data_IF_485862104874
#
_entry.id   IF_485862104874
#
_cell.length_a   1.000
_cell.length_b   1.000
_cell.length_c   1.000
_cell.angle_alpha   90.00
_cell.angle_beta   90.00
_cell.angle_gamma   90.00
#
_symmetry.space_group_name_H-M   'P 1'
#
loop_
_entity.id
_entity.type
_entity.pdbx_description
1 polymer ?
#
# COMPACT_ATOMS: atom_id res chain seq x y z
N UNK A 1 18.30 -8.27 -49.16
CA UNK A 1 18.71 -7.36 -47.82
C UNK A 1 17.47 -7.06 -47.08
N UNK A 2 17.35 -8.05 -46.02
CA UNK A 2 16.59 -7.96 -45.29
C UNK A 2 17.30 -7.08 -44.02
N UNK A 3 16.70 -5.68 -43.74
CA UNK A 3 17.43 -5.21 -42.72
C UNK A 3 16.83 -5.55 -41.54
N UNK A 4 17.87 -6.40 -40.93
CA UNK A 4 18.02 -6.82 -39.17
C UNK A 4 18.33 -5.25 -38.90
N UNK A 5 16.81 -4.74 -38.07
CA UNK A 5 16.88 -3.93 -37.65
C UNK A 5 17.49 -4.87 -36.21
N UNK A 6 19.37 -4.37 -35.67
CA UNK A 6 19.38 -4.62 -34.55
C UNK A 6 18.05 -3.99 -33.50
N UNK A 7 17.25 -4.91 -32.72
CA UNK A 7 16.67 -4.93 -31.86
C UNK A 7 18.00 -4.88 -30.58
N UNK A 8 18.54 -3.88 -30.09
CA UNK A 8 19.39 -4.12 -29.62
C UNK A 8 19.00 -4.02 -28.43
N UNK A 9 19.19 -5.49 -27.62
CA UNK A 9 18.91 -6.32 -26.45
C UNK A 9 19.35 -5.27 -25.62
N UNK A 10 18.26 -4.79 -24.88
CA UNK A 10 18.29 -3.98 -23.45
C UNK A 10 18.70 -5.05 -22.39
N UNK A 11 19.76 -4.70 -21.88
CA UNK A 11 19.97 -5.63 -20.78
C UNK A 11 20.36 -4.84 -19.84
N UNK A 12 19.34 -3.57 -19.28
CA UNK A 12 19.38 -2.76 -18.54
C UNK A 12 17.92 -2.65 -18.50
N UNK A 13 17.60 -2.80 -16.92
CA UNK A 13 16.50 -2.59 -16.27
C UNK A 13 16.12 -1.05 -16.16
N UNK A 14 14.95 -0.08 -15.82
CA UNK A 14 15.09 0.99 -15.53
C UNK A 14 13.79 1.53 -14.68
N UNK A 15 13.96 2.21 -13.83
CA UNK A 15 12.94 2.85 -13.06
C UNK A 15 12.07 3.89 -14.05
N UNK A 16 10.77 4.00 -13.74
CA UNK A 16 9.69 4.80 -14.92
C UNK A 16 8.58 5.23 -13.95
N UNK A 17 8.98 6.36 -13.17
CA UNK A 17 8.38 7.04 -12.20
C UNK A 17 8.63 8.22 -12.95
N UNK A 18 8.10 9.47 -12.54
CA UNK A 18 8.04 10.83 -13.32
C UNK A 18 9.40 11.26 -13.27
N UNK A 19 10.11 11.80 -14.53
CA UNK A 19 12.03 12.19 -14.08
C UNK A 19 12.68 13.17 -13.38
N UNK A 20 11.38 13.55 -12.78
CA UNK A 20 11.62 14.42 -11.20
C UNK A 20 12.28 13.05 -10.08
N UNK A 21 12.07 12.70 -10.48
CA UNK A 21 12.73 10.87 -9.69
C UNK A 21 14.59 10.51 -10.21
N UNK A 22 14.62 11.43 -11.61
CA UNK A 22 15.68 10.48 -11.75
C UNK A 22 15.49 9.21 -12.58
N UNK A 23 14.60 9.21 -13.71
CA UNK A 23 14.47 7.89 -14.42
C UNK A 23 15.12 7.14 -15.50
N UNK A 24 15.07 8.79 -16.50
CA UNK A 24 15.77 8.66 -17.91
C UNK A 24 17.71 8.76 -17.91
N UNK A 25 17.75 8.36 -18.86
CA UNK A 25 19.68 8.20 -19.18
C UNK A 25 20.33 9.59 -18.97
N UNK A 26 19.37 10.46 -20.07
CA UNK A 26 19.80 12.08 -20.05
C UNK A 26 19.52 12.84 -18.28
N UNK A 27 18.82 12.14 -17.34
CA UNK A 27 18.90 12.38 -15.71
C UNK A 27 19.99 11.62 -14.78
N UNK A 28 20.61 10.72 -15.72
CA UNK A 28 21.66 9.94 -15.40
C UNK A 28 20.52 8.74 -13.94
N UNK A 29 19.54 8.57 -14.79
CA UNK A 29 18.64 7.57 -13.63
C UNK A 29 18.78 6.84 -13.04
N UNK A 30 18.17 5.88 -12.39
CA UNK A 30 18.50 4.32 -11.06
C UNK A 30 18.27 3.73 -12.85
N UNK A 31 19.53 2.82 -12.73
CA UNK A 31 19.13 1.43 -14.00
C UNK A 31 20.06 0.21 -13.47
N UNK A 32 19.49 -1.08 -13.79
CA UNK A 32 20.67 -2.21 -13.04
C UNK A 32 20.56 -2.95 -14.57
N UNK A 33 22.09 -2.56 -14.58
CA UNK A 33 22.54 -3.89 -15.66
C UNK A 33 22.59 -5.20 -15.56
N UNK A 34 21.75 -6.07 -16.01
CA UNK A 34 21.46 -7.32 -15.72
C UNK A 34 22.72 -8.34 -15.70
N UNK A 35 22.79 -8.74 -14.49
CA UNK A 35 24.25 -9.54 -14.74
C UNK A 35 23.59 -10.84 -13.79
N UNK A 36 23.10 -12.10 -14.23
CA UNK A 36 22.84 -12.80 -12.96
C UNK A 36 21.32 -13.11 -12.96
N UNK A 37 20.60 -13.86 -11.86
CA UNK A 37 19.37 -13.78 -11.86
C UNK A 37 19.37 -13.42 -10.08
N UNK A 38 19.54 -12.37 -9.69
CA UNK A 38 19.47 -11.73 -8.80
C UNK A 38 18.68 -10.33 -8.87
N UNK A 39 17.15 -10.31 -8.85
CA UNK A 39 15.97 -9.42 -9.07
C UNK A 39 14.89 -9.82 -8.00
N UNK A 40 13.87 -8.92 -7.54
CA UNK A 40 12.58 -8.62 -6.88
C UNK A 40 11.31 -9.77 -8.03
N UNK A 41 10.37 -10.02 -7.00
CA UNK A 41 9.49 -10.45 -7.59
C UNK A 41 9.97 -12.01 -9.12
N UNK A 42 8.98 -11.79 -10.01
CA UNK A 42 9.35 -12.95 -10.49
C UNK A 42 9.48 -12.87 -12.01
N UNK A 43 10.02 -11.37 -12.48
CA UNK A 43 10.52 -11.10 -13.57
C UNK A 43 10.89 -9.52 -13.64
N UNK A 44 12.04 -9.38 -14.54
CA UNK A 44 12.61 -7.87 -14.66
C UNK A 44 12.20 -7.75 -16.42
N UNK A 45 11.92 -6.44 -16.39
CA UNK A 45 11.86 -6.22 -17.85
C UNK A 45 13.17 -5.42 -18.30
N UNK A 46 13.51 -4.94 -19.60
CA UNK A 46 14.66 -4.39 -20.20
C UNK A 46 14.59 -3.58 -20.87
N UNK A 47 14.80 -2.51 -21.06
CA UNK A 47 14.55 -0.86 -21.56
C UNK A 47 16.12 -0.31 -22.21
N UNK A 48 15.65 0.26 -23.23
CA UNK A 48 16.83 1.31 -23.44
C UNK A 48 17.38 2.51 -23.04
N UNK A 49 16.00 3.07 -22.32
CA UNK A 49 15.96 4.25 -21.45
C UNK A 49 14.46 4.14 -20.43
N UNK A 50 14.90 4.42 -19.58
CA UNK A 50 13.42 4.73 -18.45
C UNK A 50 12.17 4.98 -19.11
N UNK A 51 11.09 4.76 -19.22
CA UNK A 51 10.02 5.24 -19.70
C UNK A 51 9.06 5.46 -18.61
N UNK A 52 9.43 7.48 -18.06
CA UNK A 52 8.22 7.79 -17.46
C UNK A 52 6.92 8.18 -17.72
N UNK A 53 6.39 7.57 -16.77
CA UNK A 53 4.75 7.85 -16.47
C UNK A 53 4.40 8.64 -14.92
N UNK A 54 2.96 8.26 -15.01
CA UNK A 54 2.75 9.54 -13.73
C UNK A 54 2.16 8.27 -12.56
N UNK A 55 1.84 6.76 -12.68
CA UNK A 55 1.89 5.98 -12.06
C UNK A 55 2.87 5.02 -11.56
N UNK A 56 4.25 5.33 -12.33
CA UNK A 56 5.27 3.92 -12.49
C UNK A 56 4.60 2.26 -13.44
N UNK A 57 3.99 3.02 -14.48
CA UNK A 57 3.19 1.71 -15.82
C UNK A 57 3.60 2.03 -17.19
N UNK A 58 5.08 2.37 -17.14
CA UNK A 58 5.90 2.89 -18.61
C UNK A 58 6.14 1.78 -19.44
N UNK A 59 6.43 0.78 -18.84
CA UNK A 59 6.66 -0.44 -19.14
C UNK A 59 5.67 -1.64 -19.08
N UNK A 60 4.99 -1.43 -18.73
CA UNK A 60 3.67 -2.40 -18.57
C UNK A 60 3.08 -3.00 -19.91
N UNK A 61 3.58 -2.28 -20.94
CA UNK A 61 2.84 -2.21 -22.06
C UNK A 61 2.38 -3.37 -22.71
N UNK A 62 3.69 -4.50 -22.24
CA UNK A 62 4.26 -5.32 -22.92
C UNK A 62 3.89 -7.08 -21.44
N UNK A 63 3.31 -6.73 -20.83
CA UNK A 63 2.85 -7.78 -20.55
C UNK A 63 4.20 -8.66 -19.34
N UNK A 64 4.92 -7.76 -19.27
CA UNK A 64 6.56 -7.99 -18.39
C UNK A 64 6.46 -6.70 -16.84
N UNK A 65 5.06 -6.22 -16.85
CA UNK A 65 5.13 -5.88 -15.17
C UNK A 65 5.77 -6.26 -14.51
N UNK A 66 7.39 -5.78 -13.90
CA UNK A 66 8.27 -6.12 -12.73
C UNK A 66 7.98 -5.73 -11.44
N UNK A 67 7.07 -4.49 -11.15
CA UNK A 67 6.79 -4.15 -10.36
C UNK A 67 5.67 -5.06 -9.50
N UNK A 68 6.02 -6.15 -9.27
CA UNK A 68 5.44 -7.27 -8.56
C UNK A 68 6.36 -7.88 -7.19
N UNK A 69 7.79 -7.44 -7.09
CA UNK A 69 8.60 -7.48 -5.82
C UNK A 69 8.57 -7.17 -4.82
N UNK A 70 7.61 -6.24 -4.61
CA UNK A 70 7.05 -5.05 -3.32
C UNK A 70 5.75 -4.84 -3.15
N UNK A 71 5.34 -5.18 -1.97
CA UNK A 71 3.43 -5.25 -1.87
C UNK A 71 3.39 -4.59 -0.52
N UNK A 72 3.12 -3.80 -0.12
CA UNK A 72 2.56 -3.25 1.32
C UNK A 72 2.00 -4.12 1.81
N UNK A 73 2.19 -4.92 2.66
CA UNK A 73 1.41 -5.54 3.95
C UNK A 73 0.38 -5.26 4.70
N UNK A 74 -1.06 -5.17 4.10
CA UNK A 74 -2.27 -5.06 4.90
C UNK A 74 -2.26 -5.46 6.49
N UNK A 75 -2.83 -4.59 7.22
CA UNK A 75 -3.04 -4.70 7.95
C UNK A 75 -4.03 -5.88 9.17
N UNK A 76 -4.39 -6.75 8.14
CA UNK A 76 -5.57 -7.81 8.57
C UNK A 76 -4.28 -8.70 7.95
N UNK A 77 -3.27 -8.72 7.21
CA UNK A 77 -2.34 -9.95 7.12
C UNK A 77 -0.70 -9.42 8.10
N UNK A 78 -1.28 -8.71 9.53
CA UNK A 78 -0.07 -8.37 10.70
C UNK A 78 0.56 -7.08 10.19
N UNK A 79 0.36 -6.64 9.11
CA UNK A 79 0.82 -5.31 8.87
C UNK A 79 0.47 -4.10 10.11
N UNK A 80 0.57 -3.11 9.52
CA UNK A 80 0.10 -1.56 10.52
C UNK A 80 0.17 -0.45 9.26
N UNK A 81 -1.26 0.05 9.93
CA UNK A 81 -1.21 1.49 9.30
C UNK A 81 -0.04 2.04 9.07
N UNK A 82 -0.25 2.70 8.04
CA UNK A 82 1.29 3.88 7.67
C UNK A 82 0.48 5.54 8.52
N UNK A 83 1.52 5.91 9.38
CA UNK A 83 0.93 7.47 9.68
C UNK A 83 2.32 7.86 10.26
N UNK A 84 2.37 8.94 10.14
CA UNK A 84 3.71 10.16 10.89
C UNK A 84 3.90 8.93 12.38
N UNK A 85 5.28 8.80 11.78
CA UNK A 85 6.43 8.56 12.94
C UNK A 85 6.10 6.84 13.66
N UNK A 86 4.93 6.15 12.56
CA UNK A 86 4.75 4.47 12.68
C UNK A 86 5.68 3.71 12.12
N UNK A 87 5.41 2.48 12.60
CA UNK A 87 6.08 1.20 11.45
C UNK A 87 5.44 0.86 10.75
N UNK A 88 5.01 1.17 9.57
CA UNK A 88 4.88 0.63 8.70
C UNK A 88 5.42 -1.05 8.31
N UNK A 89 4.47 -1.92 7.16
CA UNK A 89 5.31 -3.04 6.93
C UNK A 89 5.88 -3.21 5.07
N UNK A 90 6.19 -3.84 4.48
CA UNK A 90 6.21 -4.03 3.05
C UNK A 90 6.98 -5.79 3.20
N UNK A 91 6.50 -6.09 2.44
CA UNK A 91 6.68 -7.65 1.63
C UNK A 91 7.72 -7.21 0.57
N UNK A 92 8.77 -8.20 0.55
CA UNK A 92 9.52 -8.11 -1.15
C UNK A 92 10.25 -9.22 -0.95
N UNK A 93 9.97 -9.92 -2.03
CA UNK A 93 10.06 -11.03 -2.63
C UNK A 93 11.41 -11.09 -3.55
N UNK A 94 12.41 -11.49 -2.72
CA UNK A 94 14.06 -12.00 -3.68
C UNK A 94 14.22 -13.06 -4.55
N UNK A 95 14.29 -13.05 -5.24
CA UNK A 95 14.77 -14.68 -6.39
C UNK A 95 16.18 -14.24 -7.02
N UNK A 96 16.45 -15.74 -7.03
CA UNK A 96 17.31 -16.42 -7.65
C UNK A 96 18.96 -16.32 -6.80
N UNK A 97 19.12 -15.11 -5.86
CA UNK A 97 20.26 -14.69 -4.70
C UNK A 97 19.93 -13.89 -3.30
N UNK A 98 21.58 -13.99 -3.46
CA UNK A 98 21.39 -13.07 -2.01
C UNK A 98 21.80 -11.45 -2.74
N UNK A 99 20.55 -10.60 -2.00
CA UNK A 99 20.97 -9.00 -2.27
C UNK A 99 20.73 -8.14 -0.99
N UNK A 100 21.10 -6.45 -1.11
CA UNK A 100 20.95 -5.96 -0.35
C UNK A 100 19.68 -4.91 -1.02
N UNK A 101 18.58 -4.69 -0.45
CA UNK A 101 17.62 -3.87 -0.79
C UNK A 101 17.66 -2.61 -0.24
N UNK A 102 17.82 -1.13 -1.14
CA UNK A 102 17.64 0.03 -0.61
C UNK A 102 16.32 0.16 -1.35
N UNK A 103 15.53 1.39 -0.36
CA UNK A 103 14.18 2.23 -0.89
C UNK A 103 14.28 3.66 -0.93
N UNK A 104 14.05 4.45 -1.30
CA UNK A 104 13.63 5.92 -1.04
C UNK A 104 11.70 5.75 -1.65
N UNK A 105 11.24 6.52 -0.71
CA UNK A 105 9.88 6.82 -0.35
C UNK A 105 9.85 8.39 -0.47
N UNK A 106 9.09 9.39 -1.67
CA UNK A 106 8.49 10.79 -1.28
C UNK A 106 7.30 11.00 -0.07
N UNK A 107 7.79 10.72 0.83
CA UNK A 107 7.15 11.17 2.50
C UNK A 107 6.19 12.44 1.87
N UNK A 108 6.71 13.44 1.28
CA UNK A 108 6.53 14.62 1.44
C UNK A 108 5.52 15.36 0.65
N UNK A 109 5.49 13.96 -0.38
CA UNK A 109 5.26 14.32 -1.98
C UNK A 109 5.61 15.99 -2.79
N UNK A 110 6.83 15.56 -2.79
CA UNK A 110 7.03 17.26 -3.89
C UNK A 110 8.02 16.56 -4.98
N UNK A 111 7.82 15.26 -5.36
CA UNK A 111 8.26 14.90 -6.55
C UNK A 111 9.63 14.48 -6.83
N UNK A 112 10.62 14.31 -5.62
CA UNK A 112 11.49 14.34 -5.45
C UNK A 112 12.20 13.09 -4.25
N UNK A 113 13.46 12.68 -4.79
CA UNK A 113 14.21 11.72 -3.61
C UNK A 113 15.56 12.07 -3.09
N UNK A 114 15.83 13.54 -3.77
CA UNK A 114 16.79 13.72 -3.53
C UNK A 114 17.09 14.67 -2.02
N UNK A 115 16.44 14.55 -1.13
CA UNK A 115 16.48 14.79 0.45
C UNK A 115 15.69 14.10 1.26
N UNK A 116 15.27 12.71 0.66
CA UNK A 116 14.78 11.81 1.17
C UNK A 116 15.57 10.65 1.70
N UNK A 117 15.45 9.86 2.90
CA UNK A 117 16.17 9.29 3.33
C UNK A 117 16.16 7.82 3.02
N UNK A 118 17.12 6.94 2.71
CA UNK A 118 17.56 6.00 2.16
C UNK A 118 17.03 4.93 3.76
N UNK A 119 15.92 3.99 2.80
CA UNK A 119 15.87 2.79 3.95
C UNK A 119 16.67 1.66 3.42
N UNK A 120 17.35 0.52 3.93
CA UNK A 120 18.05 -0.37 3.77
C UNK A 120 17.96 -1.82 4.84
N UNK A 121 17.64 -2.84 4.21
CA UNK A 121 17.62 -4.14 4.39
C UNK A 121 18.58 -5.15 3.78
N UNK A 122 19.89 -5.49 4.71
CA UNK A 122 21.07 -6.30 4.00
C UNK A 122 20.89 -7.58 3.93
N UNK A 123 21.74 -8.49 3.14
CA UNK A 123 21.69 -9.82 3.14
C UNK A 123 20.49 -10.61 2.97
N UNK A 124 19.44 -10.31 2.44
CA UNK A 124 17.82 -10.67 1.72
C UNK A 124 18.45 -11.80 0.87
N UNK A 125 18.24 -13.09 1.67
CA UNK A 125 18.04 -14.86 1.00
C UNK A 125 17.07 -14.33 -0.37
N UNK A 126 17.46 -15.53 -0.95
CA UNK A 126 16.08 -15.63 -2.22
C UNK A 126 14.59 -16.15 -1.06
N UNK A 127 13.93 -15.67 -1.10
CA UNK A 127 12.07 -15.92 -0.65
C UNK A 127 11.88 -14.58 0.01
N UNK A 128 10.63 -14.92 0.15
CA UNK A 128 9.32 -13.34 0.57
C UNK A 128 10.21 -12.96 2.02
N UNK A 129 10.32 -11.54 2.29
CA UNK A 129 10.93 -11.00 3.42
C UNK A 129 9.54 -9.93 3.85
N UNK A 130 9.38 -10.36 5.21
CA UNK A 130 8.36 -8.75 6.00
C UNK A 130 9.87 -8.27 6.32
N UNK A 131 9.62 -7.01 5.67
CA UNK A 131 10.18 -5.83 6.11
C UNK A 131 9.57 -4.46 6.67
N UNK A 132 10.09 -3.75 7.98
CA UNK A 132 10.04 -3.17 8.88
C UNK A 132 10.49 -1.54 7.68
N UNK A 133 9.11 -0.65 8.06
CA UNK A 133 9.49 0.56 7.32
C UNK A 133 9.51 1.85 8.50
N UNK A 134 9.94 3.02 9.18
CA UNK A 134 9.61 3.48 9.87
C UNK A 134 8.68 4.88 8.90
N UNK A 135 7.62 5.31 9.06
CA UNK A 135 7.13 6.29 8.09
C UNK A 135 7.24 7.27 8.51
N UNK A 136 8.09 8.27 7.77
CA UNK A 136 7.97 9.67 8.12
C UNK A 136 6.70 10.81 8.46
N UNK A 137 7.58 12.03 9.78
CA UNK A 137 6.62 12.72 9.68
C UNK A 137 6.05 13.53 9.06
N UNK A 138 6.41 13.51 7.68
CA UNK A 138 5.81 14.43 6.45
C UNK A 138 4.99 13.65 5.58
N UNK A 139 4.47 12.09 5.85
CA UNK A 139 3.94 11.34 5.06
C UNK A 139 2.32 11.87 4.67
N UNK A 140 2.27 12.32 3.47
CA UNK A 140 1.33 12.40 2.62
C UNK A 140 0.20 11.39 2.14
N UNK A 141 -0.70 11.07 2.79
CA UNK A 141 -1.58 10.08 2.42
C UNK A 141 -1.94 9.61 0.81
N UNK A 142 -2.08 10.98 0.40
CA UNK A 142 -2.92 11.67 -1.06
C UNK A 142 -2.14 10.01 -2.03
N UNK A 143 -0.76 10.24 -2.37
CA UNK A 143 0.40 9.32 -2.75
C UNK A 143 1.42 9.42 -2.07
N UNK A 144 2.06 7.88 -2.63
CA UNK A 144 3.63 7.69 -2.02
C UNK A 144 4.07 7.08 -3.38
N UNK A 145 5.01 8.24 -3.98
CA UNK A 145 5.99 7.54 -4.72
C UNK A 145 7.55 6.71 -3.94
N UNK A 146 7.48 5.75 -4.58
CA UNK A 146 9.02 4.58 -3.87
C UNK A 146 9.93 4.19 -4.89
N UNK A 147 10.93 3.56 -4.93
CA UNK A 147 11.78 3.46 -5.41
C UNK A 147 12.39 2.57 -4.68
N UNK A 148 12.65 0.99 -5.08
CA UNK A 148 13.40 0.17 -4.46
C UNK A 148 14.81 -0.48 -5.27
N UNK A 149 15.96 -0.66 -5.34
CA UNK A 149 16.81 -1.32 -5.78
C UNK A 149 17.59 -1.90 -4.75
N UNK A 150 17.61 -3.34 -5.42
CA UNK A 150 18.21 -4.53 -5.11
C UNK A 150 19.63 -4.28 -5.66
N UNK A 151 20.24 -4.82 -5.09
CA UNK A 151 22.18 -4.85 -5.47
C UNK A 151 22.77 -5.99 -4.83
N UNK A 152 23.56 -6.64 -5.53
CA UNK A 152 24.34 -7.55 -5.12
C UNK A 152 25.13 -7.07 -3.74
N UNK A 153 25.10 -8.70 -2.63
CA UNK A 153 25.28 -8.23 -1.25
C UNK A 153 26.55 -8.05 -1.40
N UNK A 154 26.41 -6.79 -0.57
CA UNK A 154 27.87 -6.09 -0.26
C UNK A 154 28.44 -5.17 -1.10
N UNK A 155 27.42 -4.68 -1.98
CA UNK A 155 27.61 -3.85 -3.08
C UNK A 155 28.12 -2.21 -2.55
N UNK A 156 27.14 -2.10 -1.55
CA UNK A 156 26.93 -0.35 -0.79
C UNK A 156 25.56 0.32 -1.87
N UNK A 157 25.35 1.07 -0.67
CA UNK A 157 23.91 2.10 -1.21
C UNK A 157 24.63 2.48 -2.46
N UNK A 158 23.04 2.21 -3.69
CA UNK A 158 23.69 2.57 -5.08
C UNK A 158 22.93 4.21 -5.37
N UNK A 159 23.09 4.70 -4.39
CA UNK A 159 21.77 6.14 -4.62
C UNK A 159 20.59 5.97 -4.82
N UNK A 160 19.52 6.48 -5.39
CA UNK A 160 18.62 6.73 -5.70
C UNK A 160 18.47 7.28 -7.39
N UNK A 161 19.84 7.16 -7.99
CA UNK A 161 19.84 6.99 -8.97
C UNK A 161 21.16 6.61 -9.74
N UNK A 162 21.58 6.78 -10.90
CA UNK A 162 23.25 6.17 -11.61
C UNK A 162 22.51 4.68 -11.67
N UNK A 163 23.99 4.02 -12.45
CA UNK A 163 24.29 2.44 -13.02
C UNK A 163 24.41 1.40 -11.86
N UNK A 164 24.18 0.35 -11.66
CA UNK A 164 24.29 -0.97 -10.72
C UNK A 164 24.78 -1.77 -11.79
N UNK A 165 26.03 -2.63 -11.41
CA UNK A 165 25.70 -4.31 -12.17
C UNK A 165 24.82 -5.46 -11.12
N UNK A 166 24.30 -5.92 -11.87
CA UNK A 166 23.27 -6.99 -11.28
C UNK A 166 22.33 -6.15 -10.00
N UNK A 167 21.24 -7.33 -10.16
CA UNK A 167 20.03 -6.79 -9.44
C UNK A 167 19.19 -5.90 -10.79
N UNK A 168 18.30 -5.30 -9.99
CA UNK A 168 17.26 -4.37 -10.12
C UNK A 168 16.94 -3.31 -9.88
N UNK A 169 16.26 -2.46 -10.43
CA UNK A 169 15.32 -1.15 -9.78
C UNK A 169 13.62 -1.33 -10.11
N UNK A 170 12.70 -1.10 -9.26
CA UNK A 170 11.36 -1.26 -9.23
C UNK A 170 11.06 0.03 -8.56
N UNK A 171 10.28 0.40 -9.37
CA UNK A 171 9.54 1.97 -9.20
C UNK A 171 8.14 1.66 -8.78
N UNK A 172 7.44 2.16 -7.92
CA UNK A 172 5.82 2.67 -7.35
C UNK A 172 5.34 3.53 -7.15
N UNK A 173 3.95 3.66 -7.78
CA UNK A 173 3.03 5.00 -7.49
C UNK A 173 2.02 4.46 -6.43
N UNK A 174 1.54 4.31 -4.91
CA UNK A 174 0.88 4.19 -4.19
C UNK A 174 -0.25 5.17 -3.67
N UNK A 175 -1.53 5.03 -4.56
CA UNK A 175 -2.20 6.38 -4.37
C UNK A 175 -3.64 5.87 -3.10
N UNK A 176 -4.32 6.90 -3.09
CA UNK A 176 -5.22 6.75 -2.53
C UNK A 176 -6.51 5.11 -2.11
N UNK A 177 -6.06 4.43 -3.51
CA UNK A 177 -6.76 3.20 -3.22
C UNK A 177 -6.20 2.41 -2.75
N UNK A 178 -4.79 2.43 -2.38
CA UNK A 178 -3.95 0.95 -2.44
C UNK A 178 -4.16 0.84 -1.10
N UNK A 179 -4.18 2.32 -0.32
CA UNK A 179 -3.79 2.48 1.60
C UNK A 179 -5.42 1.20 2.23
N UNK A 180 -6.04 0.21 1.47
CA UNK A 180 -6.66 -0.55 2.51
C UNK A 180 -8.20 0.41 2.96
N UNK A 181 -9.57 -0.67 3.36
CA UNK A 181 -10.47 0.17 3.11
C UNK A 181 -10.87 1.67 3.80
N UNK A 182 -10.98 2.56 2.97
CA UNK A 182 -11.20 3.88 2.95
C UNK A 182 -12.60 3.88 4.04
N UNK A 183 -12.79 3.46 5.22
CA UNK A 183 -13.91 3.25 6.14
C UNK A 183 -14.59 2.40 6.06
N UNK A 184 -14.99 2.14 7.41
CA UNK A 184 -16.10 0.82 7.66
C UNK A 184 -16.91 2.04 6.77
N UNK A 185 -17.96 0.94 5.77
CA UNK A 185 -19.00 1.65 5.14
C UNK A 185 -20.13 1.11 6.39
N UNK A 186 -20.48 2.39 7.42
CA UNK A 186 -21.40 1.63 8.28
C UNK A 186 -22.69 1.67 7.34
N UNK A 187 -23.00 0.51 7.26
CA UNK A 187 -24.83 -0.08 7.06
C UNK A 187 -25.11 0.20 8.03
N UNK A 188 -26.09 1.16 7.12
CA UNK A 188 -27.04 2.14 8.19
C UNK A 188 -27.51 1.61 9.62
N UNK A 189 -27.47 1.85 10.52
CA UNK A 189 -28.24 1.19 11.78
C UNK A 189 -29.71 1.69 11.55
N UNK A 190 -30.20 1.03 10.64
CA UNK A 190 -31.87 1.10 11.40
C UNK A 190 -32.66 0.84 12.46
N UNK A 191 -32.76 2.27 13.20
CA UNK A 191 -33.45 2.47 14.31
C UNK A 191 -34.52 1.92 14.65
N UNK A 192 -34.67 0.71 14.82
CA UNK A 192 -36.09 0.25 15.25
C UNK A 192 -36.75 1.18 15.90
N UNK A 193 -37.92 2.30 15.83
CA UNK A 193 -38.55 2.49 17.09
C UNK A 193 -39.23 1.78 17.66
N UNK A 194 -38.84 1.26 18.24
CA UNK A 194 -39.74 0.11 19.27
C UNK A 194 -41.48 0.98 19.75
N UNK A 195 -42.13 0.76 19.32
CA UNK A 195 -43.79 1.70 19.08
C UNK A 195 -43.84 1.97 20.94
N UNK A 196 -43.82 3.09 21.11
CA UNK A 196 -44.27 3.34 22.18
C UNK A 196 -45.63 2.68 22.61
N UNK A 197 -45.61 1.95 23.78
CA UNK A 197 -47.47 1.56 23.90
C UNK A 197 -48.24 2.85 24.38
N UNK A 198 -49.44 2.96 23.68
CA UNK A 198 -50.27 4.35 23.62
C UNK A 198 -50.42 4.04 25.43
N UNK A 199 -50.57 5.45 26.01
CA UNK A 199 -50.55 5.97 27.55
C UNK A 199 -51.88 5.45 28.11
N UNK A 200 -52.96 4.58 27.39
CA UNK A 200 -53.87 3.80 27.89
C UNK A 200 -53.72 2.96 28.57
N UNK A 201 -52.20 2.24 27.90
CA UNK A 201 -52.16 0.96 28.51
C UNK A 201 -51.13 0.87 30.31
N UNK A 202 -50.76 1.93 30.32
CA UNK A 202 -50.60 2.28 31.55
C UNK A 202 -50.84 2.56 32.76
N UNK A 203 -52.16 2.90 32.68
CA UNK A 203 -53.30 3.55 33.75
C UNK A 203 -54.16 2.16 34.17
N UNK A 204 -53.83 0.72 33.87
CA UNK A 204 -54.85 0.10 34.16
C UNK A 204 -54.14 -0.91 35.37
N UNK A 205 -52.73 -0.67 35.54
CA UNK A 205 -51.82 -0.92 36.41
C UNK A 205 -51.62 -0.07 38.10
N UNK A 206 -52.30 1.20 37.89
CA UNK A 206 -51.88 2.18 38.49
C UNK A 206 -53.86 1.93 39.09
N UNK A 207 -54.43 1.65 38.59
CA UNK A 207 -56.32 1.74 39.19
C UNK A 207 -57.02 0.94 40.04
N UNK A 208 -56.13 -0.13 40.07
CA UNK A 208 -56.94 -1.69 41.37
C UNK A 208 -57.01 -1.65 42.53
N UNK A 209 -56.14 -0.09 43.09
CA UNK A 209 -56.58 0.13 44.82
C UNK A 209 -57.38 1.03 45.29
N UNK A 210 -58.56 1.40 44.61
CA UNK A 210 -59.24 2.64 45.22
C UNK A 210 -60.85 2.14 45.42
N UNK A 211 -61.42 1.15 44.54
CA UNK A 211 -62.93 0.80 44.45
C UNK A 211 -63.41 -1.12 45.15
N UNK A 212 -62.90 -0.84 46.60
CA UNK A 212 -63.60 -1.82 47.41
C UNK A 212 -64.22 -1.51 48.69
N UNK A 213 -64.39 -0.06 48.78
CA UNK A 213 -64.99 0.69 49.55
C UNK A 213 -66.54 0.89 49.19
N UNK A 214 -67.66 -0.04 49.67
CA UNK A 214 -68.70 0.28 50.21
C UNK A 214 -69.92 0.85 49.99
N UNK A 215 -71.06 -0.37 50.23
CA UNK A 215 -72.37 0.24 50.51
C UNK A 215 -73.60 0.35 49.76
N UNK A 216 -74.31 -0.17 49.36
CA UNK A 216 -76.12 -0.22 50.18
C UNK A 216 -76.86 -0.98 49.73
N UNK A 217 -77.24 -1.94 50.60
CA UNK A 217 -79.24 -2.16 50.84
C UNK A 217 -80.12 -2.46 49.68
N UNK A 218 -80.70 -3.50 50.26
CA UNK A 218 -81.98 -3.97 50.33
C UNK A 218 -82.80 -4.04 49.14
N UNK A 219 -83.37 -5.67 49.32
CA UNK A 219 -84.71 -6.02 49.00
C UNK A 219 -85.35 -7.10 49.62
N UNK A 220 -86.53 -6.17 50.17
CA UNK A 220 -87.43 -6.67 51.17
C UNK A 220 -88.31 -7.59 51.02
N UNK A 221 -88.83 -8.73 51.57
CA UNK A 221 -89.80 -9.81 52.04
C UNK A 221 -90.10 -10.99 50.97
N UNK A 222 -90.19 -11.63 51.95
CA UNK A 222 -91.09 -13.50 51.51
C UNK A 222 -90.88 -13.95 52.85
#
# INVERSE_FOLDING_TARGET
MVLDLFEATANTDWGDLPNTYSTTLAANGARHTLSGTLYLGSQVDLEADGVPTANADGDDGDNHDDEDGVVRVPIDEGGAAWSDSATGYISATVTGGTGDLYAWFDWDNDGLFSDEAVVSWTSLAAGEHKLSVTVNDSFDQDHLAARFRLVPAGAGNPGYYGNVNGGEVEDYYWGESDWGPNAVTLSTFAAHSSPSLPLLVMLVLAGLVVAAGGFIFVRRRG
#
